data_IF_489930305286
#
_entry.id   IF_489930305286
#
_cell.length_a   1.000
_cell.length_b   1.000
_cell.length_c   1.000
_cell.angle_alpha   90.00
_cell.angle_beta   90.00
_cell.angle_gamma   90.00
#
_symmetry.space_group_name_H-M   'P 1'
#
loop_
_entity.id
_entity.type
_entity.pdbx_description
1 polymer ?
#
# COMPACT_ATOMS: atom_id res chain seq x y z
N UNK A 1 -2.22 19.71 -9.02
CA UNK A 1 -2.04 21.14 -8.95
C UNK A 1 -0.84 21.61 -8.39
N UNK A 2 -0.70 21.56 -7.12
CA UNK A 2 0.71 21.79 -6.54
C UNK A 2 2.09 21.33 -7.54
N UNK A 3 1.86 20.12 -7.72
CA UNK A 3 2.99 19.62 -8.51
C UNK A 3 3.24 20.69 -10.17
N UNK A 4 1.87 20.06 -10.96
CA UNK A 4 2.12 21.27 -11.95
C UNK A 4 2.55 22.70 -11.36
N UNK A 5 2.28 23.58 -10.64
CA UNK A 5 2.43 24.59 -10.49
C UNK A 5 4.49 24.68 -9.87
N UNK A 6 4.81 23.73 -9.65
CA UNK A 6 6.75 23.35 -9.20
C UNK A 6 7.19 22.75 -10.17
N UNK A 7 6.49 22.05 -11.02
CA UNK A 7 7.08 21.24 -12.19
C UNK A 7 7.18 21.59 -13.88
N UNK A 8 6.30 22.25 -14.17
CA UNK A 8 6.04 23.11 -14.82
C UNK A 8 5.32 21.67 -16.31
N UNK A 9 5.49 20.59 -15.48
CA UNK A 9 4.61 19.37 -16.19
C UNK A 9 3.15 19.44 -16.56
N UNK A 10 2.32 18.44 -17.89
CA UNK A 10 1.16 18.76 -18.60
C UNK A 10 0.41 18.61 -16.96
N UNK A 11 -1.32 18.64 -17.30
CA UNK A 11 -1.82 18.58 -16.46
C UNK A 11 -2.57 16.99 -16.23
N UNK A 12 -2.23 16.22 -17.22
CA UNK A 12 -2.51 14.90 -17.24
C UNK A 12 -1.34 14.38 -16.25
N UNK A 13 -0.19 14.33 -16.81
CA UNK A 13 1.11 13.61 -16.60
C UNK A 13 1.09 13.88 -14.46
N UNK A 14 0.94 15.69 -14.42
CA UNK A 14 0.34 15.83 -12.42
C UNK A 14 -0.89 15.22 -12.00
N UNK A 15 -1.78 15.10 -12.96
CA UNK A 15 -2.89 14.44 -12.07
C UNK A 15 -2.62 12.92 -11.87
N UNK A 16 -2.10 12.61 -13.08
CA UNK A 16 -1.61 11.18 -12.77
C UNK A 16 -0.56 10.29 -11.92
N UNK A 17 1.14 11.57 -11.75
CA UNK A 17 1.81 11.29 -10.98
C UNK A 17 0.99 10.90 -9.50
N UNK A 18 0.09 12.34 -9.13
CA UNK A 18 -0.36 12.46 -7.72
C UNK A 18 -2.00 11.83 -7.36
N UNK A 19 -2.35 11.19 -8.25
CA UNK A 19 -3.09 9.95 -7.94
C UNK A 19 -2.81 9.04 -7.37
N UNK A 20 -3.24 8.45 -6.42
CA UNK A 20 -3.22 7.17 -5.38
C UNK A 20 -4.03 6.10 -6.05
N UNK A 21 -3.46 5.45 -6.67
CA UNK A 21 -3.87 4.08 -7.40
C UNK A 21 -2.18 3.12 -7.81
N UNK A 22 -2.82 2.19 -8.37
CA UNK A 22 -1.62 1.09 -8.85
C UNK A 22 -0.64 1.54 -9.52
N UNK A 23 0.68 1.57 -9.70
CA UNK A 23 1.16 2.04 -10.70
C UNK A 23 1.12 1.51 -11.99
N UNK A 24 0.86 0.57 -12.01
CA UNK A 24 0.41 -0.32 -13.31
C UNK A 24 -0.70 0.27 -13.92
N UNK A 25 -1.77 -0.09 -13.55
CA UNK A 25 -3.19 0.83 -13.70
C UNK A 25 -3.08 2.74 -14.03
N UNK A 26 -1.90 2.90 -13.14
CA UNK A 26 -1.79 4.91 -13.53
C UNK A 26 -1.30 5.05 -14.71
N UNK A 27 -0.40 3.91 -15.31
CA UNK A 27 0.95 3.92 -16.49
C UNK A 27 -0.06 3.50 -17.79
N UNK A 28 -1.21 2.38 -17.41
CA UNK A 28 -1.85 2.53 -18.42
C UNK A 28 -2.93 3.51 -18.83
N UNK A 29 -3.40 4.12 -17.38
CA UNK A 29 -4.47 4.88 -17.51
C UNK A 29 -4.08 6.33 -18.00
N UNK A 30 -2.22 6.87 -18.05
CA UNK A 30 -1.46 8.07 -18.06
C UNK A 30 -1.44 7.81 -19.85
N UNK A 31 -1.21 6.49 -20.56
CA UNK A 31 -0.94 6.28 -21.56
C UNK A 31 -2.40 6.74 -22.69
N UNK A 32 -3.24 6.15 -22.37
CA UNK A 32 -5.18 6.45 -22.60
C UNK A 32 -4.78 8.20 -22.57
N UNK A 33 -4.43 8.61 -22.12
CA UNK A 33 -4.66 10.12 -22.08
C UNK A 33 -3.65 11.51 -21.87
N UNK A 34 -2.58 10.86 -22.87
CA UNK A 34 -1.37 11.49 -23.74
C UNK A 34 -0.21 11.95 -22.32
N UNK A 35 -0.28 11.42 -20.95
CA UNK A 35 0.50 11.82 -19.89
C UNK A 35 1.83 11.08 -20.87
N UNK A 36 2.95 11.69 -19.98
CA UNK A 36 3.92 11.12 -19.56
C UNK A 36 4.34 9.87 -18.85
N UNK A 37 4.26 9.21 -18.99
CA UNK A 37 4.24 7.23 -18.47
C UNK A 37 5.08 7.50 -17.93
N UNK A 38 6.67 7.85 -18.39
CA UNK A 38 7.89 8.04 -17.69
C UNK A 38 7.78 8.78 -16.31
N UNK A 39 7.31 9.89 -16.32
CA UNK A 39 7.38 10.74 -15.13
C UNK A 39 5.77 10.33 -14.38
N UNK A 40 5.06 9.76 -14.85
CA UNK A 40 3.95 9.26 -13.72
C UNK A 40 4.65 8.24 -12.97
N UNK A 41 5.21 6.68 -13.58
CA UNK A 41 6.04 5.64 -12.91
C UNK A 41 6.88 6.20 -12.62
N UNK A 42 7.54 7.51 -12.93
CA UNK A 42 8.39 8.36 -11.62
C UNK A 42 7.87 8.60 -10.53
N UNK A 43 6.97 9.09 -10.33
CA UNK A 43 6.09 9.75 -9.02
C UNK A 43 5.84 8.72 -8.53
N UNK A 44 5.24 7.47 -8.76
CA UNK A 44 5.08 6.63 -7.68
C UNK A 44 6.00 5.66 -7.39
N UNK A 45 7.30 5.27 -8.41
CA UNK A 45 8.58 5.02 -7.34
C UNK A 45 9.23 5.43 -6.70
N UNK A 46 8.65 7.25 -6.89
CA UNK A 46 9.58 7.85 -5.98
C UNK A 46 9.24 8.30 -4.63
N UNK A 47 7.59 7.89 -4.75
CA UNK A 47 6.62 7.99 -3.73
C UNK A 47 6.90 6.81 -2.74
N UNK A 48 7.41 5.24 -3.59
CA UNK A 48 7.34 4.23 -2.58
C UNK A 48 8.75 4.05 -1.81
N UNK A 49 9.89 4.74 -2.24
CA UNK A 49 10.88 4.85 -2.18
C UNK A 49 10.62 5.49 -0.69
N UNK A 50 10.07 7.07 -0.65
CA UNK A 50 9.76 7.62 0.39
C UNK A 50 8.94 6.88 1.40
N UNK A 51 8.38 6.40 1.43
CA UNK A 51 7.31 6.05 2.26
C UNK A 51 7.90 4.73 2.91
N UNK A 52 8.34 3.66 2.23
CA UNK A 52 9.25 2.79 2.86
C UNK A 52 10.63 2.78 3.17
N UNK A 53 11.38 4.21 3.12
CA UNK A 53 12.62 4.39 3.95
C UNK A 53 12.11 5.43 5.14
N UNK A 54 11.30 5.92 4.75
CA UNK A 54 10.82 6.97 6.17
C UNK A 54 9.51 6.65 7.44
N UNK A 55 8.60 6.09 6.61
CA UNK A 55 7.83 5.24 7.62
C UNK A 55 8.25 4.44 8.92
N UNK A 56 9.14 3.74 8.39
CA UNK A 56 9.42 2.07 9.05
C UNK A 56 9.88 3.48 10.69
N UNK A 57 10.90 4.09 10.42
CA UNK A 57 12.06 4.86 10.99
C UNK A 57 10.76 5.73 12.05
N UNK A 58 10.01 6.84 10.73
CA UNK A 58 9.27 7.46 11.68
C UNK A 58 8.26 7.09 12.71
N UNK A 59 7.80 5.83 12.50
CA UNK A 59 7.10 4.87 13.31
C UNK A 59 8.12 4.84 15.05
N UNK A 60 8.94 4.33 14.57
CA UNK A 60 9.91 3.91 15.75
C UNK A 60 10.14 4.98 16.38
N UNK A 61 10.85 5.93 15.40
CA UNK A 61 11.56 7.05 16.30
C UNK A 61 10.53 7.54 17.14
N UNK A 62 9.18 7.43 17.10
CA UNK A 62 8.18 8.57 17.40
C UNK A 62 7.80 7.50 18.63
N UNK A 63 7.50 6.11 18.54
CA UNK A 63 7.58 4.71 19.38
C UNK A 63 8.67 5.18 20.49
N UNK A 64 9.84 5.59 20.50
CA UNK A 64 10.45 5.64 21.72
C UNK A 64 10.96 6.97 22.08
N UNK A 65 9.88 7.26 22.04
CA UNK A 65 9.86 9.17 22.49
C UNK A 65 8.04 8.96 23.26
N UNK A 66 7.80 7.90 23.45
CA UNK A 66 6.53 7.93 24.73
C UNK A 66 4.89 7.96 24.12
N UNK A 67 4.74 8.17 22.45
CA UNK A 67 3.62 8.18 22.07
C UNK A 67 3.27 6.52 21.75
N UNK A 68 3.96 5.28 21.47
CA UNK A 68 4.14 4.18 21.08
C UNK A 68 4.98 3.38 21.56
N UNK A 69 4.37 2.55 22.63
CA UNK A 69 4.82 1.50 23.44
C UNK A 69 3.26 0.70 23.68
N UNK A 70 2.66 0.42 22.42
CA UNK A 70 1.63 -0.39 22.12
C UNK A 70 1.78 -1.47 21.60
N UNK A 71 2.07 -2.49 22.25
CA UNK A 71 2.03 -4.16 22.04
C UNK A 71 0.73 -4.44 21.04
N UNK A 72 0.03 -3.86 20.37
CA UNK A 72 -0.71 -4.90 19.68
C UNK A 72 -0.38 -6.55 19.50
N UNK A 73 -0.29 -7.00 20.51
CA UNK A 73 0.39 -8.65 20.35
C UNK A 73 -0.34 -9.25 19.86
N UNK A 74 -0.01 -9.36 18.58
CA UNK A 74 -0.30 -10.36 17.23
C UNK A 74 -0.28 -11.55 18.16
N UNK A 75 -1.38 -12.53 19.03
CA UNK A 75 -0.67 -13.84 19.02
C UNK A 75 -1.01 -14.62 17.99
N UNK A 76 -0.62 -15.65 17.24
CA UNK A 76 -0.69 -16.42 16.69
C UNK A 76 -1.65 -17.84 16.87
N UNK A 77 -3.07 -17.66 16.29
CA UNK A 77 -4.01 -18.88 16.80
C UNK A 77 -3.56 -20.12 16.54
N UNK A 78 -2.40 -21.17 15.90
CA UNK A 78 -2.01 -21.65 15.95
C UNK A 78 -0.31 -21.54 16.34
N UNK A 79 -0.20 -22.20 17.60
CA UNK A 79 1.07 -22.89 18.08
C UNK A 79 2.28 -23.39 17.13
N UNK A 80 1.80 -24.50 16.42
CA UNK A 80 2.75 -25.10 15.98
C UNK A 80 2.20 -25.28 14.88
N UNK A 81 3.43 -25.79 13.57
CA UNK A 81 3.51 -26.15 12.35
C UNK A 81 3.28 -27.72 11.89
N UNK A 82 1.87 -27.31 11.79
CA UNK A 82 1.63 -28.73 10.97
C UNK A 82 1.85 -28.84 10.05
N UNK A 83 2.14 -29.85 9.43
CA UNK A 83 2.82 -30.01 7.47
C UNK A 83 1.11 -30.00 7.26
N UNK A 84 -0.14 -30.85 7.60
CA UNK A 84 -0.98 -30.97 6.98
C UNK A 84 -1.82 -30.13 6.98
N UNK A 85 -2.08 -29.58 7.97
CA UNK A 85 -2.72 -27.99 8.03
C UNK A 85 -1.78 -26.84 7.29
N UNK A 86 -0.72 -27.05 7.08
CA UNK A 86 -0.05 -25.88 6.83
C UNK A 86 -0.32 -26.17 4.76
N UNK A 87 -0.55 -27.45 4.49
CA UNK A 87 -0.76 -27.60 2.87
C UNK A 87 -2.65 -27.30 2.82
N UNK A 88 -3.18 -27.59 3.85
CA UNK A 88 -4.57 -27.40 3.80
C UNK A 88 -4.33 -25.69 3.28
N UNK A 89 -3.62 -25.04 4.28
CA UNK A 89 -3.37 -23.82 4.75
C UNK A 89 -3.41 -22.97 2.74
N UNK A 90 -2.35 -23.52 2.51
CA UNK A 90 -1.34 -22.91 1.18
C UNK A 90 -2.35 -23.45 0.20
N UNK A 91 -3.20 -24.80 -0.10
CA UNK A 91 -4.08 -25.23 -0.99
C UNK A 91 -5.09 -24.13 -1.31
N UNK A 92 -5.36 -23.91 0.36
CA UNK A 92 -7.20 -22.77 0.39
C UNK A 92 -6.59 -21.24 -0.09
N UNK A 93 -5.58 -21.07 0.44
CA UNK A 93 -5.27 -19.40 0.00
C UNK A 93 -4.57 -19.48 -1.83
N UNK A 94 -4.12 -20.70 -2.09
CA UNK A 94 -3.78 -20.16 -4.00
C UNK A 94 -5.26 -20.41 -4.19
N UNK A 95 -5.72 -21.82 -4.29
CA UNK A 95 -7.65 -21.53 -4.71
C UNK A 95 -8.55 -20.15 -4.26
N UNK A 96 -8.28 -19.95 -3.66
CA UNK A 96 -8.66 -18.39 -3.65
C UNK A 96 -8.11 -17.67 -4.75
N UNK A 97 -6.67 -17.62 -4.03
CA UNK A 97 -6.22 -16.13 -5.74
C UNK A 97 -6.94 -16.59 -6.74
N UNK A 98 -6.47 -18.34 -7.44
CA UNK A 98 -6.98 -18.59 -8.79
C UNK A 98 -8.50 -17.78 -8.95
N UNK A 99 -9.36 -18.43 -7.90
CA UNK A 99 -10.97 -18.06 -8.18
C UNK A 99 -11.02 -16.33 -8.46
N UNK A 100 -10.38 -15.62 -7.52
CA UNK A 100 -10.50 -14.08 -7.73
C UNK A 100 -9.46 -14.14 -8.95
N UNK A 101 -8.89 -14.31 -9.17
CA UNK A 101 -8.02 -14.50 -10.83
C UNK A 101 -9.58 -14.54 -12.04
N UNK A 102 -9.70 -15.60 -11.91
CA UNK A 102 -10.92 -16.09 -12.98
C UNK A 102 -11.88 -15.00 -12.72
N UNK A 103 -11.98 -14.18 -11.59
CA UNK A 103 -13.13 -13.47 -11.54
C UNK A 103 -12.54 -11.78 -11.97
N UNK A 104 -10.79 -11.54 -12.74
CA UNK A 104 -10.57 -10.62 -12.91
C UNK A 104 -10.30 -9.09 -11.80
N UNK A 105 -10.69 -9.91 -10.57
CA UNK A 105 -10.72 -8.88 -9.36
C UNK A 105 -9.09 -8.28 -9.40
N UNK A 106 -8.90 -6.98 -9.29
CA UNK A 106 -7.33 -6.60 -9.36
C UNK A 106 -6.65 -7.44 -7.97
N UNK A 107 -5.40 -7.37 -8.23
CA UNK A 107 -4.47 -7.76 -7.12
C UNK A 107 -4.79 -9.00 -6.17
N UNK A 108 -6.13 -10.16 -7.07
CA UNK A 108 -6.36 -11.59 -6.44
C UNK A 108 -4.80 -12.42 -6.09
N UNK A 109 -4.10 -11.87 -6.03
CA UNK A 109 -3.04 -13.36 -5.16
C UNK A 109 -2.40 -12.12 -3.92
N UNK A 110 -2.91 -10.96 -3.74
CA UNK A 110 -3.26 -11.13 -2.35
C UNK A 110 -4.44 -10.33 -1.70
N UNK A 111 -5.73 -10.41 -2.87
CA UNK A 111 -7.15 -10.69 -1.84
C UNK A 111 -7.77 -11.58 -1.56
N UNK A 112 -7.30 -12.50 -2.72
CA UNK A 112 -7.81 -14.16 -2.50
C UNK A 112 -7.55 -14.33 -1.45
N UNK A 113 -6.26 -14.76 -0.74
CA UNK A 113 -5.29 -15.60 0.08
C UNK A 113 -6.02 -14.73 1.59
N UNK A 114 -6.09 -13.40 1.45
CA UNK A 114 -6.32 -12.54 2.91
C UNK A 114 -7.25 -12.63 3.30
N UNK A 115 -9.07 -12.96 1.84
CA UNK A 115 -9.93 -13.30 2.51
C UNK A 115 -10.07 -14.52 3.03
N UNK A 116 -9.37 -15.54 2.56
CA UNK A 116 -9.90 -17.01 2.66
C UNK A 116 -9.06 -16.85 4.12
N UNK A 117 -7.70 -16.70 4.41
CA UNK A 117 -7.38 -16.54 6.06
C UNK A 117 -8.24 -15.81 7.01
N UNK A 118 -8.80 -14.65 6.34
CA UNK A 118 -9.94 -13.78 7.40
C UNK A 118 -11.18 -14.71 7.97
N UNK A 119 -11.36 -15.53 6.30
CA UNK A 119 -12.38 -16.04 6.79
C UNK A 119 -12.10 -17.46 7.66
N UNK A 120 -11.20 -17.83 7.60
CA UNK A 120 -10.78 -19.19 8.32
C UNK A 120 -10.51 -18.49 9.84
N UNK A 121 -10.00 -17.58 10.26
CA UNK A 121 -9.97 -16.63 11.60
C UNK A 121 -11.08 -16.74 11.72
N UNK A 122 -11.73 -15.73 11.26
CA UNK A 122 -13.72 -15.58 11.25
C UNK A 122 -13.88 -16.76 12.04
N UNK A 123 -14.31 -18.06 11.20
CA UNK A 123 -14.76 -18.97 11.70
C UNK A 123 -14.36 -19.87 12.84
N UNK A 124 -13.00 -19.23 13.84
CA UNK A 124 -12.35 -20.06 14.70
C UNK A 124 -11.45 -20.72 14.01
N UNK A 125 -11.20 -21.48 13.12
CA UNK A 125 -10.51 -22.25 12.06
C UNK A 125 -9.24 -21.94 11.99
N UNK A 126 -7.94 -22.88 12.57
CA UNK A 126 -6.60 -22.26 12.94
C UNK A 126 -5.70 -23.65 11.94
N UNK A 127 -5.88 -23.68 11.10
CA UNK A 127 -5.03 -24.67 10.50
C UNK A 127 -3.36 -24.85 10.39
N UNK A 128 -2.71 -24.14 10.54
CA UNK A 128 -1.39 -24.68 11.47
C UNK A 128 -0.51 -22.78 11.27
N UNK A 129 0.51 -22.64 11.97
CA UNK A 129 1.16 -21.31 12.17
C UNK A 129 2.44 -21.36 10.58
N UNK A 130 2.22 -20.36 10.10
CA UNK A 130 3.61 -20.07 8.80
C UNK A 130 5.21 -20.39 9.78
N UNK A 131 5.55 -21.23 9.38
CA UNK A 131 7.42 -21.50 9.48
C UNK A 131 7.69 -19.94 9.65
N UNK A 132 8.64 -19.76 9.87
CA UNK A 132 9.58 -18.18 10.10
C UNK A 132 10.26 -18.47 8.76
N UNK A 133 10.88 -19.44 8.62
CA UNK A 133 11.83 -19.18 7.03
C UNK A 133 10.82 -19.14 5.78
N UNK A 134 9.63 -19.31 6.01
CA UNK A 134 8.37 -18.90 4.50
C UNK A 134 8.11 -17.35 4.94
N UNK A 135 7.94 -17.13 5.91
CA UNK A 135 7.90 -15.59 6.09
C UNK A 135 9.14 -14.36 5.51
N UNK A 136 10.10 -15.35 6.32
CA UNK A 136 11.63 -14.33 5.60
C UNK A 136 11.77 -14.47 4.65
N UNK A 137 11.29 -15.56 3.69
CA UNK A 137 11.72 -15.66 2.17
C UNK A 137 10.41 -15.05 1.20
N UNK A 138 8.97 -14.67 2.27
CA UNK A 138 8.04 -13.77 2.06
C UNK A 138 8.55 -12.09 2.13
N UNK A 139 9.21 -11.80 2.87
CA UNK A 139 10.20 -10.74 2.92
C UNK A 139 11.08 -10.43 1.97
N UNK A 140 12.03 -11.31 1.90
CA UNK A 140 13.32 -11.47 0.55
C UNK A 140 13.03 -10.60 -0.66
N UNK A 141 11.49 -11.78 -0.71
CA UNK A 141 10.71 -11.33 -2.43
C UNK A 141 10.40 -9.87 -2.25
N UNK A 142 9.57 -9.49 -1.34
CA UNK A 142 9.03 -8.33 -1.78
C UNK A 142 10.23 -7.38 -1.35
N UNK A 143 10.97 -7.25 -0.81
CA UNK A 143 12.64 -6.73 -0.82
C UNK A 143 13.09 -6.56 -2.39
N UNK A 144 12.91 -7.16 -2.87
CA UNK A 144 13.63 -7.96 -4.45
C UNK A 144 12.65 -6.98 -5.54
N UNK A 145 11.41 -7.61 -5.36
CA UNK A 145 10.42 -6.68 -6.21
C UNK A 145 10.39 -5.12 -5.80
N UNK A 146 10.90 -4.94 -4.34
CA UNK A 146 10.92 -3.03 -4.25
C UNK A 146 12.43 -2.36 -4.88
N UNK A 147 12.85 -3.40 -4.52
CA UNK A 147 14.18 -2.98 -5.08
C UNK A 147 14.47 -2.98 -6.09
N UNK A 148 13.86 -4.04 -7.36
CA UNK A 148 13.63 -3.97 -9.05
C UNK A 148 13.24 -2.63 -9.31
N UNK A 149 12.02 -2.15 -8.83
CA UNK A 149 11.76 -0.14 -8.98
C UNK A 149 12.83 0.88 -9.32
N UNK A 150 13.73 0.46 -8.44
CA UNK A 150 14.81 1.45 -8.47
C UNK A 150 15.71 1.53 -9.82
N UNK A 151 15.79 2.58 -10.38
CA UNK A 151 16.77 2.63 -11.54
C UNK A 151 17.31 3.94 -11.74
N UNK A 152 18.87 4.14 -11.30
CA UNK A 152 19.69 4.58 -11.22
C UNK A 152 19.65 5.91 -12.37
N UNK A 153 18.79 5.24 -13.36
CA UNK A 153 18.79 6.47 -14.99
C UNK A 153 17.31 7.25 -14.73
N UNK A 154 16.66 6.58 -13.16
CA UNK A 154 15.88 7.71 -12.91
C UNK A 154 15.95 8.20 -12.01
N UNK A 155 16.64 8.81 -11.22
CA UNK A 155 17.29 9.54 -10.52
C UNK A 155 17.73 11.00 -11.62
N UNK A 156 18.36 10.25 -12.58
CA UNK A 156 19.10 11.63 -13.54
C UNK A 156 18.51 12.56 -14.35
N UNK A 157 16.80 11.57 -14.34
CA UNK A 157 15.92 12.16 -15.62
C UNK A 157 15.38 13.38 -15.31
N UNK A 158 15.19 14.14 -14.34
CA UNK A 158 14.86 15.55 -13.82
C UNK A 158 14.97 15.91 -12.69
N UNK A 159 15.79 16.31 -12.08
CA UNK A 159 15.95 16.82 -10.30
C UNK A 159 14.83 17.70 -10.47
N UNK A 160 14.84 18.67 -10.73
CA UNK A 160 13.26 19.80 -10.42
C UNK A 160 11.86 18.99 -10.61
N UNK A 161 11.74 17.86 -11.14
CA UNK A 161 10.73 17.12 -11.11
C UNK A 161 10.72 16.74 -10.11
N UNK A 162 11.56 15.57 -9.70
CA UNK A 162 11.61 14.54 -8.71
C UNK A 162 11.64 15.28 -7.69
N UNK A 163 12.71 16.63 -7.25
CA UNK A 163 12.17 17.41 -6.26
C UNK A 163 10.54 17.62 -5.61
N UNK A 164 10.12 18.08 -6.60
CA UNK A 164 8.38 18.70 -6.89
C UNK A 164 7.82 17.58 -6.35
N UNK A 165 8.22 16.61 -7.17
CA UNK A 165 7.39 15.18 -6.45
C UNK A 165 7.67 14.53 -4.53
N UNK A 166 8.84 14.36 -4.74
CA UNK A 166 9.44 13.99 -3.35
C UNK A 166 8.59 14.58 -2.00
N UNK A 167 8.45 16.39 -2.33
CA UNK A 167 8.20 17.85 -1.34
C UNK A 167 6.35 17.06 -2.01
N UNK A 168 5.66 17.14 -2.56
CA UNK A 168 4.28 16.57 -2.41
C UNK A 168 4.05 15.27 -1.66
N UNK A 169 5.10 14.30 -2.04
CA UNK A 169 4.81 13.00 -1.33
C UNK A 169 4.84 13.19 0.29
N UNK A 170 6.16 13.60 0.69
CA UNK A 170 6.43 14.21 2.33
C UNK A 170 4.76 14.95 2.65
N UNK A 171 4.49 16.04 1.94
CA UNK A 171 3.44 16.42 2.27
C UNK A 171 2.20 15.94 2.48
N UNK A 172 1.76 14.75 1.38
CA UNK A 172 0.81 13.60 1.67
C UNK A 172 1.04 12.92 2.60
N UNK A 173 2.73 12.49 2.98
CA UNK A 173 2.45 11.52 4.27
C UNK A 173 2.29 12.41 5.40
N UNK A 174 2.37 13.38 5.89
CA UNK A 174 2.18 14.27 6.68
C UNK A 174 0.53 14.83 6.94
N UNK A 175 -0.17 14.53 5.94
CA UNK A 175 -1.75 14.93 5.91
C UNK A 175 -1.99 13.81 6.15
N UNK A 176 -1.89 12.72 6.39
CA UNK A 176 -1.98 10.77 6.41
C UNK A 176 -1.99 10.56 7.63
N UNK A 177 -0.77 11.13 7.43
CA UNK A 177 -0.26 11.12 9.58
C UNK A 177 -1.12 11.46 10.12
N UNK A 178 -1.42 12.89 10.05
CA UNK A 178 -2.33 13.32 10.86
C UNK A 178 -3.72 13.35 10.74
N UNK A 179 -4.49 12.70 9.89
CA UNK A 179 -5.62 12.38 10.17
C UNK A 179 -5.60 10.75 10.45
N UNK A 180 -4.53 9.83 10.21
CA UNK A 180 -4.46 8.69 11.20
C UNK A 180 -4.28 9.06 12.85
N UNK A 181 -3.59 10.17 13.18
CA UNK A 181 -3.09 10.50 14.56
C UNK A 181 -4.92 10.77 14.79
N UNK A 182 -5.79 11.20 14.32
CA UNK A 182 -7.05 11.70 14.53
C UNK A 182 -8.28 10.81 14.50
N UNK A 183 -7.72 9.87 13.65
CA UNK A 183 -8.59 8.27 13.43
C UNK A 183 -8.12 7.54 15.01
N UNK A 184 -7.11 7.16 15.26
CA UNK A 184 -6.53 6.96 16.67
C UNK A 184 -7.09 7.54 17.63
N UNK A 185 -7.49 8.99 17.58
CA UNK A 185 -7.92 8.60 18.93
C UNK A 185 -9.74 8.62 18.92
N UNK A 186 -10.50 8.77 18.26
CA UNK A 186 -11.37 8.19 17.61
C UNK A 186 -12.15 6.80 17.56
N UNK A 187 -11.47 6.05 17.56
CA UNK A 187 -11.10 4.40 17.35
C UNK A 187 -10.75 3.58 18.58
N UNK A 188 -10.11 4.57 19.34
CA UNK A 188 -9.26 3.96 20.54
C UNK A 188 -8.13 3.27 19.52
N UNK A 189 -7.78 2.79 18.83
CA UNK A 189 -6.71 1.96 18.20
C UNK A 189 -5.31 2.91 18.44
N UNK A 190 -4.14 2.12 18.46
CA UNK A 190 -3.18 2.29 17.90
C UNK A 190 -2.40 3.38 17.25
N UNK A 191 -1.67 4.60 17.96
CA UNK A 191 -1.57 5.85 16.85
C UNK A 191 -0.43 5.09 15.62
N UNK A 192 0.26 4.35 15.88
CA UNK A 192 1.21 3.70 14.72
C UNK A 192 0.48 2.60 14.20
N UNK A 193 -0.98 2.17 14.25
CA UNK A 193 -1.65 0.93 13.38
C UNK A 193 -2.53 1.82 12.96
N UNK A 194 -3.05 3.22 13.09
CA UNK A 194 -3.45 4.05 12.28
C UNK A 194 -2.70 4.65 11.26
N UNK A 195 -1.80 5.13 11.47
CA UNK A 195 -1.46 6.15 10.38
C UNK A 195 -0.59 4.81 9.28
N UNK A 196 0.02 3.91 9.67
CA UNK A 196 0.45 2.70 8.69
C UNK A 196 -1.39 2.26 8.07
N UNK A 197 -2.38 2.63 8.60
CA UNK A 197 -3.30 2.07 7.79
C UNK A 197 -4.09 3.13 6.89
N UNK A 198 -3.76 4.55 7.47
CA UNK A 198 -4.05 5.89 6.32
C UNK A 198 -3.02 6.13 5.20
N UNK A 199 -1.58 6.08 5.88
CA UNK A 199 -0.81 5.96 4.45
C UNK A 199 -0.91 5.46 3.67
N UNK A 200 -0.44 6.48 2.39
CA UNK A 200 -0.49 5.79 1.04
C UNK A 200 1.19 4.85 0.84
N UNK A 201 0.72 3.51 0.43
CA UNK A 201 1.61 2.74 -0.02
C UNK A 201 0.91 1.31 -0.35
N UNK A 202 1.47 0.61 -0.84
CA UNK A 202 0.96 -1.18 -1.12
C UNK A 202 0.87 -1.46 0.12
N UNK A 203 -0.41 -2.47 0.06
CA UNK A 203 -0.84 -3.42 1.18
C UNK A 203 0.26 -4.72 1.83
N UNK A 204 0.78 -5.40 0.33
CA UNK A 204 2.09 -6.00 1.58
C UNK A 204 3.70 -4.69 2.23
N UNK A 205 3.46 -4.10 1.41
CA UNK A 205 4.84 -3.25 2.20
C UNK A 205 4.03 -2.66 3.82
N UNK A 206 2.80 -1.80 3.83
CA UNK A 206 2.24 -1.29 5.23
C UNK A 206 2.15 -2.40 6.17
N UNK A 207 1.09 -3.89 5.74
CA UNK A 207 0.81 -4.95 6.37
C UNK A 207 2.80 -5.45 6.76
N UNK A 208 3.79 -5.65 6.67
CA UNK A 208 4.82 -6.10 6.53
C UNK A 208 5.37 -5.37 7.87
N UNK A 209 5.02 -3.72 7.46
CA UNK A 209 5.68 -2.36 8.33
C UNK A 209 5.04 -2.92 10.15
N UNK A 210 3.62 -3.08 9.62
CA UNK A 210 3.02 -3.22 10.83
C UNK A 210 3.44 -4.26 11.55
N UNK A 211 3.78 -5.68 10.76
CA UNK A 211 4.28 -6.58 11.53
C UNK A 211 5.66 -6.49 12.42
N UNK A 212 6.50 -5.74 11.54
CA UNK A 212 7.63 -5.45 12.15
C UNK A 212 7.66 -4.66 12.89
N UNK A 213 6.87 -4.08 13.69
CA UNK A 213 6.56 -2.57 14.61
C UNK A 213 5.88 -3.33 15.53
N UNK A 214 5.23 -5.06 15.49
CA UNK A 214 4.52 -5.20 16.55
C UNK A 214 2.90 -4.36 16.52
N UNK A 215 2.67 -3.71 15.34
CA UNK A 215 0.83 -3.23 15.75
C UNK A 215 0.24 -3.97 14.85
N UNK A 216 -1.08 -3.61 14.67
CA UNK A 216 -2.37 -4.21 14.32
C UNK A 216 -2.64 -4.71 12.79
N UNK A 217 -1.65 -5.63 12.23
CA UNK A 217 -1.63 -6.02 11.02
C UNK A 217 -2.93 -6.32 10.01
N UNK A 218 -4.55 -6.93 10.95
CA UNK A 218 -5.44 -6.60 10.55
C UNK A 218 -6.02 -5.90 9.80
N UNK A 219 -6.08 -4.54 10.81
CA UNK A 219 -5.96 -3.19 10.96
C UNK A 219 -5.57 -2.85 9.61
N UNK A 220 -4.60 -2.52 9.40
CA UNK A 220 -3.71 -2.13 8.49
C UNK A 220 -4.45 -2.68 6.89
N UNK A 221 -4.20 -4.11 6.99
CA UNK A 221 -4.58 -4.82 5.87
C UNK A 221 -6.06 -4.67 5.37
N UNK A 222 -6.99 -4.61 6.69
CA UNK A 222 -8.41 -4.01 6.22
C UNK A 222 -8.91 -2.72 4.97
N UNK A 223 -8.00 -1.46 6.09
CA UNK A 223 -7.93 -0.19 5.31
C UNK A 223 -7.58 0.00 4.16
N UNK A 224 -6.52 -0.86 3.60
CA UNK A 224 -5.82 -0.83 2.53
C UNK A 224 -6.67 -1.62 1.39
N UNK A 225 -7.41 -2.50 2.06
CA UNK A 225 -8.39 -3.46 1.17
C UNK A 225 -9.45 -2.83 0.50
N UNK A 226 -10.11 -2.36 1.47
CA UNK A 226 -11.05 -0.75 2.03
C UNK A 226 -10.85 0.25 0.42
N UNK A 227 -9.97 0.52 0.69
CA UNK A 227 -9.15 1.94 0.06
C UNK A 227 -9.35 1.20 -1.12
N UNK A 228 -8.45 0.16 -1.77
CA UNK A 228 -8.58 -0.68 -2.96
C UNK A 228 -9.78 -0.46 -3.46
N UNK A 229 -10.60 -1.64 -3.13
CA UNK A 229 -12.06 -1.68 -3.39
C UNK A 229 -12.75 -0.43 -4.22
N UNK A 230 -12.83 0.79 -2.88
CA UNK A 230 -13.33 1.96 -3.05
C UNK A 230 -12.68 2.64 -4.47
N UNK A 231 -11.15 2.36 -4.56
CA UNK A 231 -10.40 3.64 -5.66
C UNK A 231 -11.03 2.57 -7.06
N UNK A 232 -10.82 1.09 -7.04
CA UNK A 232 -10.99 0.59 -8.10
C UNK A 232 -12.45 1.21 -8.66
N UNK A 233 -13.74 0.89 -8.02
CA UNK A 233 -15.12 1.23 -7.78
C UNK A 233 -15.46 3.02 -8.66
N UNK A 234 -14.24 3.91 -8.10
CA UNK A 234 -14.56 5.10 -8.02
C UNK A 234 -13.65 5.69 -9.14
N UNK A 235 -12.74 5.21 -9.80
CA UNK A 235 -11.64 5.99 -10.50
C UNK A 235 -12.28 6.37 -11.59
N UNK A 236 -13.05 5.55 -12.11
CA UNK A 236 -13.64 5.48 -13.67
C UNK A 236 -14.58 6.51 -13.29
N UNK A 237 -15.42 6.81 -12.94
CA UNK A 237 -16.82 7.73 -12.28
C UNK A 237 -16.10 9.09 -12.39
N UNK A 238 -14.68 9.14 -11.33
CA UNK A 238 -14.36 10.49 -10.99
C UNK A 238 -13.40 10.94 -11.79
N UNK A 239 -12.51 10.29 -12.73
CA UNK A 239 -12.30 10.79 -13.97
C UNK A 239 -13.09 11.32 -14.60
N UNK A 240 -14.47 10.40 -15.21
CA UNK A 240 -15.28 11.43 -15.95
C UNK A 240 -15.93 12.47 -15.51
N UNK A 241 -16.37 12.86 -14.61
CA UNK A 241 -16.57 13.53 -13.69
C UNK A 241 -15.74 14.99 -14.05
N UNK A 242 -14.38 14.98 -13.96
CA UNK A 242 -13.17 15.79 -13.79
C UNK A 242 -13.35 16.10 -15.38
N UNK A 243 -13.43 15.19 -16.53
CA UNK A 243 -13.14 15.69 -17.00
C UNK A 243 -14.06 16.62 -18.29
N UNK A 244 -15.30 16.37 -17.79
CA UNK A 244 -16.52 17.11 -18.00
C UNK A 244 -16.13 18.13 -17.91
N UNK A 245 -15.42 18.82 -16.82
CA UNK A 245 -14.99 20.32 -16.40
C UNK A 245 -14.14 20.75 -16.92
N UNK A 246 -13.28 20.43 -17.45
CA UNK A 246 -12.10 20.61 -17.95
C UNK A 246 -12.02 20.72 -19.77
N UNK A 247 -13.52 20.00 -20.21
CA UNK A 247 -13.31 20.28 -21.69
C UNK A 247 -14.36 21.62 -21.71
N UNK A 248 -14.49 22.18 -21.34
CA UNK A 248 -15.29 23.64 -21.05
C UNK A 248 -14.35 24.94 -21.17
N UNK A 249 -13.40 25.11 -20.82
CA UNK A 249 -12.55 25.99 -21.05
C UNK A 249 -11.76 26.26 -22.20
#
# INVERSE_FOLDING_TARGET
>A
MLLRRLSGVDSATAFFAMAVGGASEMAVQSERHGADVGKVAAAHSLRMMLVVATIPFGVRYWGSHGLAEGHETFVPGAALVDPAGLAALVCITVLAALAFKRGRLPNAWVIGPLLAALLLTACGIHLSRLPEWMIRAGQLFVGIALGTRFSPAFLHAAPRYLASVALCSVLMLLLAAAFGLGLSHWLGIHAGTAILATSPGGIAEMSLTAKTLHLGVPVVTAFHVARMVVLVLLIGPLFSVLDKRHGQD
#
